data_IF_056376204942
#
_entry.id   IF_056376204942
#
_cell.length_a   1.000
_cell.length_b   1.000
_cell.length_c   1.000
_cell.angle_alpha   90.00
_cell.angle_beta   90.00
_cell.angle_gamma   90.00
#
_symmetry.space_group_name_H-M   'P 1'
#
loop_
_entity.id
_entity.type
_entity.pdbx_description
1 polymer ?
#
# COMPACT_ATOMS: atom_id res chain seq x y z
N UNK A 1 -20.02 31.92 50.96
CA UNK A 1 -18.64 32.77 50.50
C UNK A 1 -17.95 32.76 49.05
N UNK A 2 -17.42 33.82 48.27
CA UNK A 2 -17.65 34.22 47.04
C UNK A 2 -16.88 33.30 46.01
N UNK A 3 -17.80 33.19 45.12
CA UNK A 3 -17.24 32.64 43.74
C UNK A 3 -16.08 33.97 43.01
N UNK A 4 -15.00 33.14 42.77
CA UNK A 4 -13.88 33.97 42.08
C UNK A 4 -14.46 34.19 40.72
N UNK A 5 -14.63 34.95 40.19
CA UNK A 5 -14.80 35.87 38.70
C UNK A 5 -13.52 35.91 38.00
N UNK A 6 -13.31 35.32 37.15
CA UNK A 6 -11.88 35.73 36.27
C UNK A 6 -12.54 36.63 35.13
N UNK A 7 -10.98 37.80 34.99
CA UNK A 7 -11.52 38.70 34.28
C UNK A 7 -11.34 38.50 32.59
N UNK A 8 -11.95 38.89 31.79
CA UNK A 8 -11.82 38.45 30.07
C UNK A 8 -10.50 39.19 29.50
N UNK A 9 -9.96 38.50 28.48
CA UNK A 9 -8.61 38.41 28.17
C UNK A 9 -8.78 39.28 26.94
N UNK A 10 -7.78 40.41 26.76
CA UNK A 10 -7.46 41.45 25.55
C UNK A 10 -7.30 40.99 24.42
N UNK A 11 -7.83 41.07 23.16
CA UNK A 11 -7.54 41.13 21.89
C UNK A 11 -6.57 41.95 21.58
N UNK A 12 -5.30 41.56 21.19
CA UNK A 12 -4.14 42.53 20.70
C UNK A 12 -4.03 42.58 19.44
N UNK A 13 -4.30 42.74 18.74
CA UNK A 13 -3.53 43.17 17.14
C UNK A 13 -2.66 43.35 17.06
N UNK A 14 -1.17 42.91 16.27
CA UNK A 14 -0.40 43.87 15.98
C UNK A 14 -0.34 43.30 14.41
N UNK A 15 -0.28 44.18 13.86
CA UNK A 15 -0.07 44.20 12.18
C UNK A 15 1.90 44.92 12.38
N UNK A 16 2.16 44.02 11.12
CA UNK A 16 3.68 44.82 10.85
C UNK A 16 4.62 43.52 9.88
N UNK A 17 4.17 43.38 8.52
CA UNK A 17 5.55 43.21 7.72
C UNK A 17 6.47 42.25 8.12
N UNK A 18 7.28 41.33 6.90
CA UNK A 18 7.33 42.03 5.36
C UNK A 18 7.26 40.96 4.40
N UNK A 19 6.76 41.68 3.04
CA UNK A 19 6.91 40.58 2.42
C UNK A 19 8.30 40.96 1.36
N UNK A 20 9.38 39.85 1.21
CA UNK A 20 10.11 39.75 0.37
C UNK A 20 11.21 39.04 0.93
N UNK A 21 11.54 37.67 0.27
CA UNK A 21 12.39 36.74 -0.41
C UNK A 21 11.96 35.88 -1.15
N UNK A 22 11.67 36.05 -2.37
CA UNK A 22 11.40 35.00 -3.55
C UNK A 22 12.87 34.32 -3.72
N UNK A 23 13.27 33.29 -3.17
CA UNK A 23 14.23 32.52 -3.44
C UNK A 23 13.71 31.61 -5.16
N UNK A 24 14.47 32.24 -6.01
CA UNK A 24 14.56 31.37 -7.42
C UNK A 24 15.42 30.20 -7.09
N UNK A 25 14.15 28.77 -6.97
CA UNK A 25 14.51 27.48 -6.98
C UNK A 25 15.31 27.13 -8.17
N UNK A 26 16.67 27.14 -8.16
CA UNK A 26 17.08 26.43 -9.51
C UNK A 26 16.71 25.15 -9.58
N UNK A 27 16.09 25.36 -10.86
CA UNK A 27 15.18 24.01 -12.03
C UNK A 27 16.01 22.85 -11.92
N UNK A 28 15.99 22.26 -11.15
CA UNK A 28 16.42 20.84 -11.22
C UNK A 28 16.43 20.60 -12.76
N UNK A 29 17.59 20.43 -13.71
CA UNK A 29 17.83 20.10 -15.07
C UNK A 29 17.11 18.55 -15.07
N UNK A 30 15.67 18.49 -15.75
CA UNK A 30 15.31 17.19 -16.22
C UNK A 30 16.19 16.29 -16.72
N UNK A 31 17.14 15.39 -16.55
CA UNK A 31 17.63 14.26 -17.62
C UNK A 31 16.86 14.14 -18.52
N UNK A 32 17.50 14.55 -19.78
CA UNK A 32 16.78 13.92 -21.17
C UNK A 32 16.62 12.95 -21.13
N UNK A 33 14.86 12.28 -21.34
CA UNK A 33 14.58 10.79 -21.36
C UNK A 33 15.17 11.03 -22.76
N UNK A 34 15.79 9.31 -22.94
CA UNK A 34 15.68 9.08 -24.53
C UNK A 34 14.33 9.53 -25.28
N UNK A 35 14.29 9.80 -26.39
CA UNK A 35 13.25 9.49 -27.11
C UNK A 35 12.20 8.33 -27.46
N UNK A 36 11.00 7.70 -26.51
CA UNK A 36 10.30 7.03 -26.55
C UNK A 36 9.72 7.04 -27.46
N UNK A 37 9.97 5.65 -28.41
CA UNK A 37 9.52 5.31 -29.45
C UNK A 37 7.87 5.02 -29.10
N UNK A 38 7.64 6.29 -30.35
CA UNK A 38 5.99 6.29 -30.38
C UNK A 38 5.44 4.75 -30.43
N UNK A 39 6.11 3.90 -30.71
CA UNK A 39 5.64 2.73 -31.22
C UNK A 39 5.35 1.70 -30.42
N UNK A 40 5.74 2.10 -28.28
CA UNK A 40 5.88 1.40 -27.50
C UNK A 40 4.30 1.86 -26.74
N UNK A 41 3.90 0.22 -27.01
CA UNK A 41 2.17 0.49 -26.30
C UNK A 41 2.19 0.39 -25.03
N UNK A 42 1.68 0.91 -23.82
CA UNK A 42 2.14 0.45 -22.30
C UNK A 42 0.50 -0.70 -22.51
N UNK A 43 0.78 -1.80 -22.54
CA UNK A 43 -0.12 -3.00 -22.48
C UNK A 43 -0.42 -2.95 -21.07
N UNK A 44 -1.47 -3.27 -20.68
CA UNK A 44 -2.57 -3.57 -19.48
C UNK A 44 -2.81 -4.96 -19.32
N UNK A 45 -3.57 -5.53 -17.94
CA UNK A 45 -3.68 -6.66 -18.13
C UNK A 45 -4.97 -7.00 -17.07
N UNK A 46 -6.18 -7.28 -17.09
CA UNK A 46 -7.49 -7.54 -16.38
C UNK A 46 -7.02 -8.87 -15.27
N UNK A 47 -7.24 -8.25 -14.38
CA UNK A 47 -7.27 -9.03 -13.15
C UNK A 47 -8.35 -9.50 -12.58
N UNK A 48 -9.91 -9.77 -13.86
CA UNK A 48 -11.16 -9.68 -13.68
C UNK A 48 -11.57 -10.45 -15.06
N UNK A 49 -12.85 -10.92 -15.23
CA UNK A 49 -13.65 -11.77 -16.46
C UNK A 49 -12.73 -12.51 -16.93
N UNK A 50 -12.43 -12.28 -18.54
CA UNK A 50 -11.40 -12.83 -19.48
C UNK A 50 -9.71 -12.70 -19.32
N UNK A 51 -9.57 -11.95 -18.24
CA UNK A 51 -8.36 -11.37 -18.24
C UNK A 51 -7.86 -10.93 -19.61
N UNK A 52 -8.52 -9.84 -20.22
CA UNK A 52 -8.15 -9.23 -21.38
C UNK A 52 -6.74 -8.40 -21.36
N UNK A 53 -6.09 -8.10 -22.43
CA UNK A 53 -4.60 -7.34 -23.03
C UNK A 53 -5.10 -6.87 -24.14
N UNK A 54 -4.15 -5.46 -23.77
CA UNK A 54 -4.48 -3.71 -24.29
C UNK A 54 -4.19 -3.04 -23.77
N UNK A 55 -4.34 -1.49 -24.54
CA UNK A 55 -4.40 -0.49 -23.44
C UNK A 55 -4.95 -0.19 -22.58
N UNK A 56 -4.49 0.61 -21.46
CA UNK A 56 -5.77 1.41 -20.42
C UNK A 56 -7.70 1.14 -21.01
N UNK A 57 -7.40 2.05 -21.85
CA UNK A 57 -9.03 2.23 -22.33
C UNK A 57 -9.64 1.22 -23.19
N UNK A 58 -8.62 0.08 -23.65
CA UNK A 58 -9.31 -1.33 -24.30
C UNK A 58 -10.13 -2.17 -23.09
N UNK A 59 -9.03 -2.00 -22.02
CA UNK A 59 -9.33 -2.83 -20.87
C UNK A 59 -10.01 -2.57 -20.06
N UNK A 60 -10.07 -1.32 -19.80
CA UNK A 60 -10.86 -0.77 -18.41
C UNK A 60 -12.25 -1.42 -18.62
N UNK A 61 -12.69 -1.70 -17.53
CA UNK A 61 -14.03 -2.19 -17.02
C UNK A 61 -14.52 -1.80 -15.75
N UNK A 62 -16.16 -1.34 -15.87
CA UNK A 62 -16.50 -0.28 -14.97
C UNK A 62 -16.90 -1.47 -14.28
N UNK A 63 -16.90 -1.46 -12.46
CA UNK A 63 -16.93 -2.47 -11.39
C UNK A 63 -18.24 -3.12 -11.79
N UNK A 64 -19.36 -2.47 -11.84
CA UNK A 64 -20.73 -3.16 -11.96
C UNK A 64 -20.35 -4.14 -13.12
N UNK A 65 -19.67 -4.43 -14.77
CA UNK A 65 -19.75 -5.44 -15.09
C UNK A 65 -18.69 -5.88 -15.25
N UNK A 66 -18.13 -6.33 -13.90
CA UNK A 66 -17.03 -7.40 -13.22
C UNK A 66 -17.95 -8.65 -13.15
N UNK A 67 -18.04 -10.12 -13.63
CA UNK A 67 -18.33 -10.82 -12.91
C UNK A 67 -17.62 -12.13 -13.05
N UNK A 68 -16.28 -12.12 -13.28
CA UNK A 68 -15.34 -12.86 -12.48
C UNK A 68 -14.63 -12.10 -11.69
N UNK A 69 -13.30 -13.06 -10.74
CA UNK A 69 -12.09 -12.51 -10.35
C UNK A 69 -10.75 -13.56 -10.62
N UNK A 70 -10.07 -13.32 -11.02
CA UNK A 70 -8.37 -14.06 -11.52
C UNK A 70 -7.63 -13.75 -10.44
N UNK A 71 -7.76 -12.26 -9.55
CA UNK A 71 -6.48 -12.66 -8.61
C UNK A 71 -6.43 -10.51 -8.17
N UNK A 72 -5.69 -10.56 -6.85
CA UNK A 72 -6.05 -9.07 -6.24
C UNK A 72 -4.31 -9.14 -6.60
N UNK A 73 -4.15 -7.36 -6.66
CA UNK A 73 -3.41 -6.64 -7.18
C UNK A 73 -2.87 -5.98 -5.58
N UNK A 74 -1.84 -5.83 -5.19
CA UNK A 74 -0.82 -5.13 -3.88
C UNK A 74 0.09 -4.54 -4.99
N UNK A 75 0.05 -3.13 -4.53
CA UNK A 75 0.67 -1.85 -5.91
C UNK A 75 1.39 -1.96 -4.77
N UNK A 76 3.16 -1.90 -4.30
CA UNK A 76 4.30 -1.44 -3.37
C UNK A 76 4.87 -0.17 -4.76
N UNK A 77 4.71 0.76 -4.28
CA UNK A 77 5.37 2.21 -4.24
C UNK A 77 6.51 2.72 -3.42
N UNK A 78 7.71 2.32 -3.47
CA UNK A 78 8.94 2.62 -2.42
C UNK A 78 8.83 3.96 -2.49
N UNK A 79 8.18 5.32 -3.11
CA UNK A 79 8.40 6.77 -2.63
C UNK A 79 6.96 6.90 -1.93
N UNK A 80 6.33 6.00 -1.29
CA UNK A 80 5.25 5.60 -0.18
C UNK A 80 5.42 5.22 0.93
N UNK A 81 6.67 5.01 0.66
CA UNK A 81 7.53 4.29 2.57
C UNK A 81 8.45 5.38 2.76
N UNK A 82 8.57 5.18 3.91
CA UNK A 82 9.52 6.23 4.77
C UNK A 82 10.84 5.71 4.51
N UNK A 83 12.01 6.94 4.44
CA UNK A 83 13.21 6.91 4.22
C UNK A 83 14.00 5.64 4.90
N UNK A 84 13.32 5.36 6.75
CA UNK A 84 14.03 4.33 7.17
C UNK A 84 13.51 3.19 7.09
N UNK A 85 12.44 2.78 6.37
CA UNK A 85 11.62 1.66 5.67
C UNK A 85 12.62 1.19 4.27
N UNK A 86 12.58 2.09 3.24
CA UNK A 86 13.10 1.88 1.97
C UNK A 86 13.89 3.12 1.78
N UNK A 87 15.23 2.89 2.36
CA UNK A 87 16.78 3.88 1.35
C UNK A 87 16.52 3.73 0.41
N UNK A 88 17.18 5.18 -0.28
CA UNK A 88 17.85 5.49 -1.77
C UNK A 88 18.01 4.07 -2.39
N UNK A 89 18.80 3.10 -1.96
CA UNK A 89 19.88 2.70 -2.25
C UNK A 89 18.98 0.98 -2.54
N UNK A 90 17.57 0.87 -1.87
CA UNK A 90 16.42 0.18 -2.02
C UNK A 90 15.66 0.26 -3.08
N UNK A 91 15.10 2.21 -3.11
CA UNK A 91 13.87 2.51 -4.24
C UNK A 91 14.16 2.39 -5.46
N UNK A 92 15.80 2.79 -5.61
CA UNK A 92 16.50 2.80 -7.13
C UNK A 92 16.53 1.65 -7.96
N UNK A 93 16.07 0.02 -7.04
CA UNK A 93 16.19 -0.87 -7.18
C UNK A 93 15.47 -1.64 -6.88
N UNK A 94 14.44 -2.22 -7.79
CA UNK A 94 13.02 -3.29 -7.15
C UNK A 94 13.76 -4.32 -7.15
N UNK A 95 14.73 -4.92 -7.56
CA UNK A 95 15.16 -6.52 -7.09
C UNK A 95 15.55 -6.26 -5.58
N UNK A 96 16.42 -5.55 -5.16
CA UNK A 96 16.81 -5.18 -3.80
C UNK A 96 15.56 -4.48 -2.75
N UNK A 97 14.81 -3.83 -3.30
CA UNK A 97 13.52 -3.36 -2.67
C UNK A 97 12.61 -4.49 -1.84
N UNK A 98 11.93 -6.14 -3.38
CA UNK A 98 11.83 -6.90 -3.07
C UNK A 98 12.40 -7.68 -2.16
N UNK A 99 13.77 -7.64 -2.71
CA UNK A 99 14.35 -9.03 -1.30
C UNK A 99 14.39 -8.35 0.18
N UNK A 100 14.73 -7.09 0.16
CA UNK A 100 14.77 -6.31 1.55
C UNK A 100 13.86 -5.94 2.12
N UNK A 101 12.12 -6.03 1.57
CA UNK A 101 11.61 -5.44 2.45
C UNK A 101 10.18 -6.20 2.16
N UNK A 102 10.20 -6.25 0.91
CA UNK A 102 8.30 -6.94 0.47
C UNK A 102 8.55 -8.39 0.72
N UNK A 103 9.86 -9.31 0.51
CA UNK A 103 9.91 -10.52 0.01
C UNK A 103 9.55 -11.35 1.79
N UNK A 104 10.24 -10.56 2.75
CA UNK A 104 10.01 -10.90 4.11
C UNK A 104 8.36 -10.53 4.68
N UNK A 105 7.87 -9.53 4.57
CA UNK A 105 6.23 -9.33 4.98
C UNK A 105 5.42 -10.59 3.86
N UNK A 106 5.50 -11.10 2.63
CA UNK A 106 4.54 -12.12 1.81
C UNK A 106 4.91 -13.32 2.49
N UNK A 107 6.21 -13.68 3.08
CA UNK A 107 6.93 -14.95 3.31
C UNK A 107 6.03 -15.53 4.76
N UNK A 108 5.63 -14.25 5.77
CA UNK A 108 5.07 -14.72 6.72
C UNK A 108 3.21 -15.12 7.11
N UNK A 109 2.87 -14.79 5.56
CA UNK A 109 1.49 -15.40 5.23
C UNK A 109 1.42 -16.44 3.91
N UNK A 110 0.72 -17.84 4.32
CA UNK A 110 0.51 -19.00 3.84
C UNK A 110 0.21 -18.66 2.19
N UNK A 111 -0.77 -17.21 1.95
CA UNK A 111 -1.56 -16.89 0.82
C UNK A 111 -0.63 -15.76 0.48
N UNK A 112 -0.03 -15.15 0.56
CA UNK A 112 0.73 -13.55 0.59
C UNK A 112 1.69 -14.03 -0.13
N UNK A 113 3.15 -15.06 0.81
CA UNK A 113 3.77 -16.01 0.01
C UNK A 113 4.00 -16.78 -1.07
N UNK A 114 2.19 -17.05 -1.46
CA UNK A 114 2.06 -17.49 -2.71
C UNK A 114 1.94 -16.33 -4.49
N UNK A 115 2.27 -15.27 -3.97
CA UNK A 115 1.85 -14.25 -5.09
C UNK A 115 2.98 -13.99 -6.41
N UNK A 116 2.34 -13.87 -7.08
CA UNK A 116 3.25 -13.09 -8.32
C UNK A 116 3.86 -12.16 -8.24
N UNK A 117 4.43 -11.78 -8.25
CA UNK A 117 5.72 -10.64 -8.07
C UNK A 117 6.32 -10.15 -9.88
N UNK A 118 5.92 -9.02 -9.65
CA UNK A 118 6.37 -8.36 -10.98
C UNK A 118 6.96 -6.82 -10.53
N UNK A 119 7.99 -6.50 -11.21
CA UNK A 119 8.41 -5.47 -11.55
C UNK A 119 8.02 -4.20 -12.70
N UNK A 120 7.31 -3.33 -12.35
CA UNK A 120 6.47 -2.47 -13.06
C UNK A 120 7.26 -1.17 -13.72
N UNK A 121 8.98 -0.67 -13.31
CA UNK A 121 10.03 0.23 -13.24
C UNK A 121 10.09 -0.11 -11.90
N UNK A 122 10.34 1.03 -10.61
CA UNK A 122 10.61 1.28 -9.35
C UNK A 122 9.83 0.54 -8.43
N UNK A 123 8.44 0.91 -8.86
CA UNK A 123 7.75 0.00 -7.57
C UNK A 123 7.34 -2.11 -8.57
N UNK A 124 6.55 -2.53 -7.17
CA UNK A 124 6.18 -4.02 -7.25
C UNK A 124 4.94 -3.96 -7.43
N UNK A 125 4.45 -5.22 -8.48
CA UNK A 125 3.12 -5.42 -7.94
C UNK A 125 3.30 -6.67 -7.73
N UNK A 126 2.35 -6.89 -6.88
CA UNK A 126 2.12 -8.25 -6.14
C UNK A 126 0.71 -8.75 -6.26
N UNK A 127 0.79 -10.14 -7.05
CA UNK A 127 -0.71 -10.43 -7.66
C UNK A 127 -0.72 -11.78 -6.43
N UNK A 128 -1.91 -11.67 -5.81
CA UNK A 128 -2.32 -13.24 -5.49
C UNK A 128 -3.26 -13.66 -6.19
N UNK A 129 -3.11 -14.45 -6.87
CA UNK A 129 -3.37 -15.60 -8.23
C UNK A 129 -4.70 -16.57 -7.65
N UNK A 130 -6.15 -16.53 -7.96
CA UNK A 130 -7.13 -17.76 -7.80
C UNK A 130 -6.78 -18.80 -8.41
N UNK A 131 -7.46 -19.83 -8.03
CA UNK A 131 -7.84 -20.75 -8.66
C UNK A 131 -8.42 -22.03 -8.20
N UNK A 132 -9.70 -22.24 -8.55
CA UNK A 132 -10.43 -21.77 -9.82
C UNK A 132 -10.66 -20.30 -9.60
N UNK A 133 -10.55 -19.73 -10.62
CA UNK A 133 -11.60 -18.18 -10.96
C UNK A 133 -12.59 -18.47 -9.76
N UNK A 134 -13.15 -16.90 -9.34
CA UNK A 134 -14.30 -16.65 -7.95
C UNK A 134 -15.23 -16.13 -9.72
N UNK A 135 -16.77 -16.76 -9.66
CA UNK A 135 -17.49 -16.21 -10.42
C UNK A 135 -18.59 -15.95 -9.82
N UNK A 136 -19.11 -14.81 -9.69
CA UNK A 136 -19.98 -13.75 -9.50
C UNK A 136 -21.50 -13.85 -10.05
N UNK A 137 -22.32 -14.90 -9.31
CA UNK A 137 -23.35 -15.21 -9.01
C UNK A 137 -24.78 -13.98 -9.28
N UNK A 138 -24.52 -13.52 -8.34
CA UNK A 138 -24.99 -12.18 -7.08
C UNK A 138 -24.44 -11.22 -7.36
N UNK A 139 -25.38 -9.94 -6.65
CA UNK A 139 -24.39 -8.44 -6.64
C UNK A 139 -23.92 -8.95 -5.31
N UNK A 140 -24.40 -9.48 -4.64
CA UNK A 140 -23.70 -10.28 -3.07
C UNK A 140 -22.96 -10.58 -2.96
N UNK A 141 -22.33 -11.63 -3.85
CA UNK A 141 -21.04 -12.02 -4.56
C UNK A 141 -19.95 -11.38 -4.75
N UNK A 142 -20.28 -10.44 -5.30
CA UNK A 142 -19.39 -9.40 -6.47
C UNK A 142 -19.22 -8.18 -5.01
N UNK A 143 -20.33 -7.39 -4.06
CA UNK A 143 -19.49 -6.99 -3.06
C UNK A 143 -19.18 -7.79 -1.81
N UNK A 144 -18.94 -9.13 -1.85
CA UNK A 144 -18.39 -9.82 -0.75
C UNK A 144 -16.42 -9.92 -1.19
N UNK A 145 -16.28 -10.24 -2.78
CA UNK A 145 -15.26 -9.88 -3.01
C UNK A 145 -14.23 -8.81 -3.37
N UNK A 146 -15.32 -7.32 -3.58
CA UNK A 146 -14.71 -6.05 -3.72
C UNK A 146 -14.35 -5.90 -2.16
N UNK A 147 -14.99 -6.32 -1.08
CA UNK A 147 -14.74 -5.66 0.08
C UNK A 147 -13.66 -6.71 0.31
N UNK A 148 -13.54 -8.08 0.13
CA UNK A 148 -12.19 -9.34 0.29
C UNK A 148 -11.05 -8.24 -0.57
N UNK A 149 -10.48 -7.78 -1.81
CA UNK A 149 -9.79 -7.24 -2.50
C UNK A 149 -9.55 -5.83 -1.63
N UNK A 150 -10.36 -5.06 -0.96
CA UNK A 150 -9.92 -3.71 0.17
C UNK A 150 -9.14 -4.70 1.18
N UNK A 151 -9.87 -5.69 1.58
CA UNK A 151 -9.38 -6.18 2.76
C UNK A 151 -7.77 -6.51 2.48
N UNK A 152 -7.44 -7.28 1.57
CA UNK A 152 -6.10 -7.95 1.34
C UNK A 152 -5.25 -6.53 1.00
N UNK A 153 -5.63 -5.95 0.20
CA UNK A 153 -4.63 -4.44 -0.20
C UNK A 153 -4.02 -3.42 0.99
N UNK A 154 -5.81 -3.64 2.57
CA UNK A 154 -4.96 -3.17 3.59
C UNK A 154 -4.01 -4.08 4.49
N UNK A 155 -3.74 -5.20 4.51
CA UNK A 155 -3.07 -5.96 5.46
C UNK A 155 -1.12 -5.22 5.08
N UNK A 156 -0.93 -4.86 4.27
CA UNK A 156 0.11 -4.27 3.79
C UNK A 156 0.84 -2.80 3.97
N UNK A 157 1.30 -2.40 3.84
CA UNK A 157 1.81 -0.79 3.20
C UNK A 157 1.51 -0.84 1.65
N UNK A 158 0.86 -1.17 1.22
CA UNK A 158 0.35 -0.53 -0.27
C UNK A 158 0.58 0.63 -0.57
N UNK A 159 0.23 0.91 -1.79
CA UNK A 159 -0.12 2.25 -2.37
C UNK A 159 -1.81 2.49 -1.96
N UNK A 160 -2.58 3.41 -1.07
CA UNK A 160 -3.42 3.55 -0.23
C UNK A 160 -4.60 4.32 -1.97
N UNK A 161 -4.49 4.30 -2.53
CA UNK A 161 -4.82 4.75 -3.98
C UNK A 161 -4.86 3.26 -5.18
N UNK A 162 -4.59 2.23 -4.82
CA UNK A 162 -5.10 1.26 -5.38
C UNK A 162 -6.11 0.94 -5.73
N UNK A 163 -6.74 0.60 -6.75
CA UNK A 163 -8.49 1.05 -7.54
C UNK A 163 -9.41 -0.19 -6.77
N UNK A 164 -9.08 -1.06 -5.59
CA UNK A 164 -9.65 -1.94 -5.12
C UNK A 164 -9.70 -3.33 -6.59
N UNK A 165 -10.87 -3.02 -6.65
CA UNK A 165 -11.50 -5.47 -7.60
C UNK A 165 -10.91 -4.75 -9.46
N UNK A 166 -10.87 -2.86 -9.47
CA UNK A 166 -10.73 -2.74 -10.96
C UNK A 166 -9.08 -2.67 -11.18
N UNK A 167 -8.58 -3.26 -10.16
CA UNK A 167 -6.99 -3.12 -10.07
C UNK A 167 -6.13 -3.25 -11.69
N UNK A 168 -5.73 -2.62 -12.79
CA UNK A 168 -5.06 -3.47 -13.69
C UNK A 168 -3.82 -3.64 -13.46
N UNK A 169 -2.75 -4.71 -13.86
CA UNK A 169 -1.27 -4.66 -13.90
C UNK A 169 -0.96 -4.93 -15.52
N UNK A 170 0.26 -5.30 -15.39
CA UNK A 170 0.99 -5.12 -16.31
C UNK A 170 1.52 -6.55 -17.06
N UNK A 171 1.29 -6.78 -17.97
CA UNK A 171 1.82 -8.35 -18.41
C UNK A 171 3.51 -8.81 -18.17
N UNK A 172 4.21 -9.47 -17.89
CA UNK A 172 5.92 -9.87 -17.97
C UNK A 172 5.93 -9.65 -19.41
N UNK A 173 7.15 -8.39 -19.47
CA UNK A 173 7.75 -8.24 -21.03
C UNK A 173 6.93 -7.56 -21.78
N UNK A 174 5.81 -6.49 -21.19
CA UNK A 174 5.55 -5.74 -21.52
C UNK A 174 6.38 -3.77 -21.38
N UNK A 175 6.18 -3.42 -22.39
CA UNK A 175 6.84 -1.72 -21.49
C UNK A 175 5.81 -1.14 -20.74
N UNK A 176 6.31 -0.29 -19.49
CA UNK A 176 5.98 0.47 -18.57
C UNK A 176 6.03 1.87 -19.47
N UNK A 177 4.72 2.39 -20.38
CA UNK A 177 5.14 3.90 -20.93
C UNK A 177 4.97 5.00 -19.84
N UNK A 178 5.24 4.74 -18.82
CA UNK A 178 5.37 5.72 -17.92
C UNK A 178 6.99 6.09 -18.10
N UNK A 179 7.71 5.29 -18.03
CA UNK A 179 9.19 5.37 -17.68
C UNK A 179 10.24 4.50 -18.99
N UNK A 180 9.59 3.72 -19.89
CA UNK A 180 9.89 3.02 -20.52
C UNK A 180 10.65 1.53 -20.06
N UNK A 181 10.44 1.51 -19.06
CA UNK A 181 11.09 -0.05 -18.10
C UNK A 181 10.21 -1.25 -18.45
N UNK A 182 10.70 -2.29 -19.46
CA UNK A 182 10.12 -3.68 -19.06
C UNK A 182 9.82 -3.97 -17.75
N UNK A 183 8.98 -4.90 -17.92
CA UNK A 183 8.57 -5.67 -16.41
C UNK A 183 8.90 -6.87 -16.18
N UNK A 184 9.57 -6.81 -15.40
CA UNK A 184 10.18 -8.30 -15.45
C UNK A 184 9.66 -8.79 -13.79
N UNK A 185 9.51 -10.53 -14.21
CA UNK A 185 8.84 -11.07 -13.24
C UNK A 185 10.04 -11.60 -12.39
N UNK A 186 9.89 -11.61 -10.66
CA UNK A 186 10.26 -11.95 -10.07
C UNK A 186 10.17 -12.69 -8.89
N UNK A 187 9.29 -13.13 -8.86
CA UNK A 187 8.57 -14.61 -8.68
C UNK A 187 6.99 -14.99 -9.10
N UNK A 188 7.20 -16.48 -9.72
CA UNK A 188 6.31 -16.49 -10.44
C UNK A 188 5.34 -16.85 -9.78
N UNK A 189 5.47 -17.44 -8.03
CA UNK A 189 4.03 -17.48 -7.50
C UNK A 189 3.46 -19.07 -7.67
N UNK A 190 1.95 -19.17 -7.16
CA UNK A 190 1.58 -20.02 -7.23
C UNK A 190 -0.28 -19.81 -7.27
N UNK A 191 -1.10 -20.69 -7.24
CA UNK A 191 -2.51 -20.22 -7.54
C UNK A 191 -3.18 -20.47 -5.79
N UNK A 192 -3.74 -19.88 -5.32
CA UNK A 192 -4.08 -20.21 -4.10
C UNK A 192 -5.80 -20.17 -4.42
N UNK A 193 -6.41 -20.77 -3.45
CA UNK A 193 -7.87 -21.51 -3.39
C UNK A 193 -8.61 -19.76 -3.32
N UNK A 194 -9.97 -19.77 -3.24
CA UNK A 194 -10.78 -18.53 -2.91
C UNK A 194 -10.94 -18.64 -1.00
N UNK A 195 -10.98 -19.97 -1.07
CA UNK A 195 -11.27 -20.57 0.58
C UNK A 195 -9.94 -19.71 1.22
N UNK A 196 -9.12 -20.11 0.81
CA UNK A 196 -7.74 -19.46 1.59
C UNK A 196 -7.83 -17.74 2.11
N UNK A 197 -7.92 -17.23 0.92
CA UNK A 197 -8.01 -15.94 0.87
C UNK A 197 -9.28 -15.40 1.82
N UNK A 198 -10.49 -16.15 1.37
CA UNK A 198 -11.71 -15.83 2.43
C UNK A 198 -10.88 -16.10 3.83
N UNK A 199 -10.34 -17.18 4.46
CA UNK A 199 -9.68 -17.48 5.63
C UNK A 199 -8.71 -16.40 5.89
N UNK A 200 -7.71 -16.15 5.20
CA UNK A 200 -6.69 -14.48 5.47
C UNK A 200 -7.94 -13.54 5.76
N UNK A 201 -9.38 -13.28 4.72
CA UNK A 201 -9.68 -12.23 5.36
C UNK A 201 -10.63 -12.16 6.85
N UNK A 202 -11.22 -13.64 6.71
CA UNK A 202 -11.61 -13.62 8.33
C UNK A 202 -11.01 -13.23 9.80
N UNK A 203 -9.54 -13.86 9.53
CA UNK A 203 -8.77 -13.33 10.14
C UNK A 203 -8.23 -11.79 10.26
N UNK A 204 -8.17 -11.62 8.96
CA UNK A 204 -8.00 -9.80 9.49
C UNK A 204 -9.13 -9.36 10.16
N UNK A 205 -9.62 -9.43 9.71
CA UNK A 205 -11.53 -8.99 10.73
C UNK A 205 -11.45 -9.47 12.33
N UNK A 206 -10.92 -10.71 12.47
CA UNK A 206 -11.07 -11.30 13.56
C UNK A 206 -9.50 -10.79 14.54
N UNK A 207 -9.19 -10.43 14.13
CA UNK A 207 -7.71 -10.25 14.57
C UNK A 207 -6.90 -9.18 13.67
N UNK A 208 -7.71 -7.99 13.32
CA UNK A 208 -6.72 -7.22 12.87
C UNK A 208 -5.06 -6.50 12.95
N UNK A 209 -5.07 -6.23 14.16
CA UNK A 209 -4.03 -5.89 14.62
C UNK A 209 -2.85 -6.96 14.50
N UNK A 210 -3.53 -8.26 15.05
CA UNK A 210 -2.50 -9.01 15.59
C UNK A 210 -1.71 -9.59 13.78
N UNK A 211 -3.07 -10.00 13.08
CA UNK A 211 -2.60 -9.96 11.51
C UNK A 211 -1.74 -9.15 10.92
N UNK A 212 -1.59 -7.91 10.94
CA UNK A 212 -1.46 -6.77 10.72
C UNK A 212 0.08 -7.06 10.84
N UNK A 213 0.33 -7.00 12.36
CA UNK A 213 1.88 -6.96 12.98
C UNK A 213 2.57 -8.26 13.09
N UNK A 214 1.35 -9.44 12.34
CA UNK A 214 2.70 -10.59 12.55
C UNK A 214 3.12 -10.79 11.02
N UNK A 215 2.54 -10.44 9.97
CA UNK A 215 2.86 -9.48 8.74
C UNK A 215 4.29 -8.72 8.66
N UNK A 216 4.26 -7.75 9.55
CA UNK A 216 5.15 -6.70 9.27
C UNK A 216 6.40 -7.32 10.14
N UNK A 217 6.31 -7.96 11.24
CA UNK A 217 7.14 -8.05 11.95
C UNK A 217 7.48 -9.21 12.34
N UNK A 218 6.77 -10.49 12.20
CA UNK A 218 6.47 -11.87 12.35
C UNK A 218 6.81 -12.54 13.48
N UNK A 219 6.44 -11.64 14.74
CA UNK A 219 6.64 -11.98 16.53
C UNK A 219 5.41 -10.94 16.73
N UNK A 220 4.95 -11.65 18.14
CA UNK A 220 3.99 -11.11 18.87
C UNK A 220 4.41 -10.13 20.24
N UNK A 221 5.78 -10.04 20.05
CA UNK A 221 6.26 -9.37 20.96
C UNK A 221 7.44 -8.71 20.36
N UNK A 222 7.81 -7.06 20.82
CA UNK A 222 8.28 -6.12 19.67
C UNK A 222 9.50 -5.33 20.26
N UNK A 223 10.08 -5.59 21.18
CA UNK A 223 11.15 -5.02 21.92
C UNK A 223 12.46 -4.58 20.95
N UNK A 224 12.47 -3.43 21.22
CA UNK A 224 12.21 -1.87 21.77
C UNK A 224 10.67 -1.95 20.93
N UNK A 225 9.59 -1.26 21.66
CA UNK A 225 8.11 -0.94 20.91
C UNK A 225 8.69 -0.02 19.59
N UNK A 226 8.79 -0.75 18.37
CA UNK A 226 8.87 0.24 17.33
C UNK A 226 8.02 1.42 17.05
N UNK A 227 7.36 1.94 17.87
CA UNK A 227 6.51 3.18 17.64
C UNK A 227 7.00 4.33 18.52
N UNK A 228 7.40 3.41 19.87
CA UNK A 228 8.32 5.14 20.71
C UNK A 228 9.95 4.44 20.80
N UNK A 229 10.37 3.77 20.19
CA UNK A 229 11.74 3.42 20.69
C UNK A 229 12.81 3.65 21.72
N UNK A 230 12.07 3.46 22.75
CA UNK A 230 12.12 3.62 24.20
C UNK A 230 13.32 2.43 24.46
N UNK A 231 14.24 2.44 25.19
CA UNK A 231 14.84 1.24 25.71
C UNK A 231 14.17 0.77 26.86
N UNK A 232 14.41 -0.75 27.14
CA UNK A 232 13.36 -1.21 27.73
C UNK A 232 12.06 -1.38 27.67
N UNK A 233 11.35 -0.49 26.49
CA UNK A 233 9.92 -0.41 26.16
C UNK A 233 9.42 -1.41 25.39
N UNK A 234 8.04 -2.42 25.22
CA UNK A 234 7.66 -3.71 24.46
C UNK A 234 6.56 -3.62 23.99
N UNK A 235 6.37 -3.47 22.72
CA UNK A 235 4.96 -4.36 22.19
C UNK A 235 4.32 -5.09 22.25
N UNK A 236 3.67 -5.90 22.78
CA UNK A 236 2.63 -7.27 22.84
C UNK A 236 1.42 -6.69 22.03
N UNK A 237 1.25 -7.92 21.02
CA UNK A 237 0.73 -7.39 20.31
C UNK A 237 -0.71 -8.28 20.37
N UNK A 238 -1.71 -7.77 21.03
CA UNK A 238 -2.84 -8.31 20.86
C UNK A 238 -4.20 -8.08 19.62
N UNK A 239 -4.95 -8.30 19.31
CA UNK A 239 -6.36 -9.16 18.55
C UNK A 239 -6.50 -7.93 17.91
N UNK A 240 -6.96 -6.85 18.57
CA UNK A 240 -7.32 -5.50 17.74
C UNK A 240 -6.15 -4.54 18.29
N UNK A 241 -5.42 -4.40 19.37
CA UNK A 241 -5.03 -3.49 19.22
C UNK A 241 -3.54 -3.87 20.01
N UNK A 242 -2.06 -2.93 19.66
CA UNK A 242 -0.76 -3.11 20.43
C UNK A 242 -1.13 -2.61 21.65
N UNK A 243 0.23 -2.92 22.97
CA UNK A 243 -0.16 -2.40 24.13
C UNK A 243 1.39 -2.42 24.49
N UNK A 244 2.06 -1.33 24.23
CA UNK A 244 3.35 -0.56 24.90
C UNK A 244 3.72 -0.31 26.23
N UNK A 245 4.22 -1.70 26.88
CA UNK A 245 4.93 -1.54 28.21
C UNK A 245 5.97 -0.52 28.19
N UNK A 246 5.80 0.37 29.40
CA UNK A 246 7.62 0.81 29.25
C UNK A 246 7.55 2.43 28.65
N UNK A 247 6.03 2.48 27.62
CA UNK A 247 6.44 3.77 26.30
C UNK A 247 4.83 4.36 26.54
N UNK A 248 5.20 4.41 24.80
CA UNK A 248 3.29 4.70 24.48
C UNK A 248 2.33 4.69 24.59
N UNK A 249 1.99 3.51 25.54
CA UNK A 249 0.68 3.05 25.80
C UNK A 249 -0.06 1.97 24.72
N UNK A 250 -0.86 2.35 24.45
CA UNK A 250 -1.98 2.18 23.49
C UNK A 250 -1.47 2.19 21.75
N UNK A 251 -1.16 1.45 21.31
CA UNK A 251 -1.17 1.03 19.53
C UNK A 251 -2.21 0.89 19.00
N UNK A 252 -2.77 2.08 18.24
CA UNK A 252 -3.77 1.44 17.15
C UNK A 252 -3.17 1.03 15.84
N UNK A 253 -3.76 0.38 14.98
CA UNK A 253 -4.02 0.03 13.65
C UNK A 253 -2.69 1.18 12.50
N UNK A 254 -3.17 2.49 13.33
CA UNK A 254 -2.77 3.14 12.21
C UNK A 254 -1.30 3.49 12.27
N UNK A 255 -1.06 3.47 13.55
CA UNK A 255 0.34 4.03 14.13
C UNK A 255 1.66 3.15 13.52
N UNK A 256 0.63 1.86 13.69
CA UNK A 256 1.67 0.60 13.32
C UNK A 256 1.60 1.29 11.70
N UNK A 257 0.93 1.28 10.34
CA UNK A 257 0.88 1.66 9.56
C UNK A 257 2.17 3.22 9.36
N UNK A 258 1.99 3.85 9.77
CA UNK A 258 2.75 5.66 10.39
C UNK A 258 4.21 4.95 10.13
N UNK A 259 4.64 4.12 10.43
CA UNK A 259 5.90 3.42 10.84
C UNK A 259 6.64 3.00 9.38
N UNK A 260 6.04 2.55 8.62
CA UNK A 260 5.90 1.96 6.68
C UNK A 260 5.72 3.29 6.29
N UNK A 261 4.51 3.91 5.92
CA UNK A 261 4.07 4.83 5.20
C UNK A 261 4.03 6.38 5.40
N UNK A 262 4.75 7.17 4.54
CA UNK A 262 4.58 8.53 4.18
C UNK A 262 3.15 8.95 4.81
N UNK A 263 2.67 10.35 5.61
CA UNK A 263 1.81 10.44 5.27
C UNK A 263 1.02 10.92 4.04
N UNK A 264 -0.15 10.87 3.63
CA UNK A 264 -0.37 11.69 2.79
C UNK A 264 -1.24 12.83 2.68
N UNK A 265 -0.50 13.39 1.41
CA UNK A 265 -0.38 14.67 1.11
C UNK A 265 -1.58 15.15 1.57
N UNK A 266 -2.05 16.06 2.24
CA UNK A 266 -3.74 16.62 2.39
C UNK A 266 -4.13 17.15 0.79
N UNK A 267 -5.40 16.30 0.38
CA UNK A 267 -5.81 16.91 -0.57
C UNK A 267 -6.18 18.50 -0.69
N UNK A 268 -5.45 19.22 -1.34
CA UNK A 268 -5.41 20.91 -1.41
C UNK A 268 -7.09 20.97 -2.05
N UNK A 269 -8.08 21.23 -0.99
CA UNK A 269 -9.09 22.23 -1.81
C UNK A 269 -10.30 21.11 -1.45
N UNK A 270 -10.20 20.26 -0.21
CA UNK A 270 -11.72 20.06 0.43
C UNK A 270 -11.64 21.43 1.85
N UNK A 271 -12.40 22.36 1.48
CA UNK A 271 -13.13 23.18 1.74
C UNK A 271 -14.24 23.24 2.20
#
# INVERSE_FOLDING_TARGET
MSKKILPPRSSGHKDGTPLDAVKKRKSKVAATADPVDEAMVDERLQLVNDRQRGTIEEVSVAEAAITSLHGILLDFDPDRLLRSVAPLSLREDPKKFWMGVIQPWLERSPVLAKAKVVASGRGLHVIVRMSPAVEFETEADHQKWAAAVKVVQKLLPTDPDCPGITALTRPVGSINGKNGKKVRLFHKGEAVSPDDVLALCKQAVTRPFATVAGLLFGVTRITPCPVCEKEGSRLDVLDHVGMCYGGCGKVSLGRIFDLFLKPRAAKKGVK
#
